data_IF_485273882900
#
_entry.id   IF_485273882900
#
_cell.length_a   1.000
_cell.length_b   1.000
_cell.length_c   1.000
_cell.angle_alpha   90.00
_cell.angle_beta   90.00
_cell.angle_gamma   90.00
#
_symmetry.space_group_name_H-M   'P 1'
#
loop_
_entity.id
_entity.type
_entity.pdbx_description
1 polymer ?
#
# COMPACT_ATOMS: atom_id res chain seq x y z
N UNK A 1 -4.76 11.84 -22.73
CA UNK A 1 -5.49 12.34 -21.54
C UNK A 1 -5.12 12.61 -20.57
N UNK A 2 -6.13 14.19 -20.09
CA UNK A 2 -5.61 15.49 -18.80
C UNK A 2 -5.40 14.46 -17.34
N UNK A 3 -4.24 15.05 -16.45
CA UNK A 3 -3.82 14.24 -14.89
C UNK A 3 -6.04 13.92 -14.80
N UNK A 4 -6.67 15.15 -14.66
CA UNK A 4 -8.20 15.50 -14.30
C UNK A 4 -9.14 14.30 -14.30
N UNK A 5 -9.44 14.22 -15.75
CA UNK A 5 -9.87 12.89 -16.81
C UNK A 5 -8.88 11.93 -16.59
N UNK A 6 -8.03 11.62 -16.51
CA UNK A 6 -6.83 10.00 -16.01
C UNK A 6 -8.14 10.02 -14.51
N UNK A 7 -7.63 11.13 -13.54
CA UNK A 7 -8.38 10.57 -11.75
C UNK A 7 -9.71 10.10 -11.82
N UNK A 8 -10.21 11.00 -12.68
CA UNK A 8 -11.72 11.36 -12.68
C UNK A 8 -12.08 9.54 -13.10
N UNK A 9 -11.74 9.12 -14.70
CA UNK A 9 -11.90 7.55 -14.97
C UNK A 9 -11.52 6.60 -14.26
N UNK A 10 -10.07 6.65 -13.15
CA UNK A 10 -9.87 5.94 -12.28
C UNK A 10 -10.65 5.86 -11.28
N UNK A 11 -11.05 7.10 -10.67
CA UNK A 11 -12.25 6.74 -9.19
C UNK A 11 -13.79 6.11 -9.88
N UNK A 12 -14.28 6.40 -11.31
CA UNK A 12 -15.21 5.06 -11.87
C UNK A 12 -14.65 4.24 -11.79
N UNK A 13 -13.75 3.86 -12.13
CA UNK A 13 -13.46 2.08 -12.47
C UNK A 13 -13.16 1.65 -11.13
N UNK A 14 -12.64 2.45 -10.07
CA UNK A 14 -12.24 1.54 -8.86
C UNK A 14 -13.93 1.71 -7.96
N UNK A 15 -15.16 2.32 -8.23
CA UNK A 15 -16.20 2.12 -7.23
C UNK A 15 -16.92 1.38 -8.62
N UNK A 16 -16.77 1.10 -9.56
CA UNK A 16 -17.32 0.26 -10.50
C UNK A 16 -17.35 -1.26 -9.82
N UNK A 17 -15.55 -1.47 -9.57
CA UNK A 17 -15.23 -2.93 -8.97
C UNK A 17 -15.78 -2.85 -7.62
N UNK A 18 -15.12 -1.98 -6.80
CA UNK A 18 -16.23 -2.26 -5.33
C UNK A 18 -17.18 -2.50 -5.17
N UNK A 19 -18.16 -1.62 -6.00
CA UNK A 19 -19.02 -2.18 -6.19
C UNK A 19 -20.18 -3.73 -6.99
N UNK A 20 -18.82 -3.99 -7.43
CA UNK A 20 -19.86 -5.39 -8.65
C UNK A 20 -18.89 -6.14 -8.09
N UNK A 21 -17.95 -6.68 -7.83
CA UNK A 21 -16.59 -7.31 -7.34
C UNK A 21 -16.43 -7.06 -5.51
N UNK A 22 -16.52 -6.44 -5.05
CA UNK A 22 -15.86 -6.61 -3.50
C UNK A 22 -17.35 -6.30 -2.85
N UNK A 23 -18.05 -5.55 -2.62
CA UNK A 23 -18.83 -5.15 -1.70
C UNK A 23 -20.11 -6.44 -1.58
N UNK A 24 -20.06 -7.17 -3.13
CA UNK A 24 -21.47 -8.29 -2.80
C UNK A 24 -21.09 -9.32 -2.02
N UNK A 25 -19.57 -9.54 -1.56
CA UNK A 25 -19.24 -10.44 -1.49
C UNK A 25 -18.31 -10.07 0.13
N UNK A 26 -19.05 -8.66 0.63
CA UNK A 26 -18.21 -8.52 2.18
C UNK A 26 -18.99 -8.92 2.76
N UNK A 27 -19.05 -9.57 4.13
CA UNK A 27 -19.53 -10.22 5.09
C UNK A 27 -20.64 -11.01 4.74
N UNK A 28 -20.68 -11.47 3.32
CA UNK A 28 -21.29 -12.90 2.98
C UNK A 28 -20.60 -14.06 2.02
N UNK A 29 -19.23 -13.87 2.57
CA UNK A 29 -18.28 -15.10 1.71
C UNK A 29 -18.88 -16.28 2.52
N UNK A 30 -18.58 -17.22 2.24
CA UNK A 30 -19.01 -18.42 2.26
C UNK A 30 -17.59 -19.08 2.12
N UNK A 31 -16.90 -20.29 3.06
CA UNK A 31 -15.91 -20.93 3.21
C UNK A 31 -15.02 -21.37 1.84
N UNK A 32 -15.84 -22.27 1.18
CA UNK A 32 -15.07 -22.38 -0.18
C UNK A 32 -14.89 -21.22 -1.37
N UNK A 33 -15.74 -19.84 -0.87
CA UNK A 33 -15.12 -18.73 -1.61
C UNK A 33 -13.30 -18.00 -1.02
N UNK A 34 -13.09 -18.49 0.11
CA UNK A 34 -12.20 -18.39 0.52
C UNK A 34 -10.85 -19.46 0.45
N UNK A 35 -9.28 -19.26 -0.50
CA UNK A 35 -8.34 -20.11 -0.81
C UNK A 35 -7.23 -19.64 0.36
N UNK A 36 -6.67 -20.65 0.79
CA UNK A 36 -5.19 -20.22 1.48
C UNK A 36 -4.11 -20.42 -0.05
N UNK A 37 -3.43 -19.07 0.00
CA UNK A 37 -2.12 -18.77 -0.95
C UNK A 37 -1.02 -19.83 -0.62
N UNK A 38 -0.90 -19.69 1.02
CA UNK A 38 0.49 -19.90 2.02
C UNK A 38 -0.56 -19.76 3.37
N UNK A 39 0.48 -20.41 4.29
CA UNK A 39 0.18 -20.30 5.41
C UNK A 39 -0.20 -19.23 6.13
N UNK A 40 -0.35 -17.79 5.59
CA UNK A 40 -0.39 -16.93 6.42
C UNK A 40 -1.08 -16.01 5.52
N UNK A 41 -1.75 -16.30 4.04
CA UNK A 41 -2.07 -15.86 2.72
C UNK A 41 -3.05 -16.51 2.21
N UNK A 42 -4.27 -15.37 2.53
CA UNK A 42 -5.90 -15.60 1.50
C UNK A 42 -6.26 -14.96 0.34
N UNK A 43 -6.99 -15.67 -0.33
CA UNK A 43 -7.19 -15.32 -1.53
C UNK A 43 -8.81 -15.33 -1.39
N UNK A 44 -9.82 -14.09 -1.76
CA UNK A 44 -10.88 -14.76 -2.25
C UNK A 44 -11.52 -14.80 -3.88
N UNK A 45 -12.80 -15.24 -4.06
CA UNK A 45 -13.25 -14.40 -4.99
C UNK A 45 -13.76 -12.82 -5.10
N UNK A 46 -13.69 -12.27 -4.50
CA UNK A 46 -13.27 -11.12 -4.98
C UNK A 46 -12.06 -10.23 -5.02
N UNK A 47 -10.76 -10.85 -4.72
CA UNK A 47 -9.40 -10.65 -4.86
C UNK A 47 -9.65 -11.06 -6.79
N UNK A 48 -9.83 -11.92 -6.50
CA UNK A 48 -9.58 -12.74 -8.38
C UNK A 48 -11.03 -11.41 -9.37
N UNK A 49 -12.06 -11.42 -8.90
CA UNK A 49 -13.10 -11.25 -10.04
C UNK A 49 -12.71 -9.28 -9.78
N UNK A 50 -11.62 -8.86 -8.60
CA UNK A 50 -11.73 -7.44 -8.76
C UNK A 50 -10.35 -7.33 -9.78
N UNK A 51 -9.37 -8.05 -9.65
CA UNK A 51 -8.08 -8.04 -10.44
C UNK A 51 -8.26 -8.25 -12.31
N UNK A 52 -9.45 -8.76 -12.32
CA UNK A 52 -10.19 -8.96 -13.88
C UNK A 52 -10.49 -8.08 -14.40
N UNK A 53 -11.14 -7.29 -13.77
CA UNK A 53 -12.53 -6.00 -14.13
C UNK A 53 -11.16 -4.61 -13.53
N UNK A 54 -10.47 -4.95 -12.86
CA UNK A 54 -8.87 -3.71 -13.32
C UNK A 54 -8.69 -3.86 -14.22
N UNK A 55 -8.09 -5.06 -14.78
CA UNK A 55 -6.91 -4.90 -15.71
C UNK A 55 -7.66 -4.73 -17.42
N UNK A 56 -8.75 -4.91 -17.05
CA UNK A 56 -10.09 -4.60 -18.66
C UNK A 56 -10.07 -3.23 -18.44
N UNK A 57 -10.38 -2.77 -16.81
CA UNK A 57 -10.66 -0.97 -17.17
C UNK A 57 -9.03 -0.13 -17.53
N UNK A 58 -8.37 -0.53 -16.73
CA UNK A 58 -6.92 -0.02 -17.09
C UNK A 58 -6.32 -0.19 -18.47
N UNK A 59 -6.46 -0.87 -19.20
CA UNK A 59 -6.31 -1.53 -20.35
C UNK A 59 -7.08 -0.22 -21.43
N UNK A 60 -8.40 -0.04 -21.00
CA UNK A 60 -9.01 1.29 -21.43
C UNK A 60 -8.53 2.42 -20.99
N UNK A 61 -7.93 2.42 -19.65
CA UNK A 61 -7.71 4.05 -19.34
C UNK A 61 -6.18 4.56 -20.34
N UNK A 62 -5.31 3.51 -20.30
CA UNK A 62 -4.35 3.76 -20.79
C UNK A 62 -3.54 2.57 -21.59
N UNK A 63 -4.38 2.35 -22.39
CA UNK A 63 -3.80 1.07 -23.37
C UNK A 63 -2.03 1.17 -23.76
N UNK A 64 -1.98 -0.29 -24.10
CA UNK A 64 -0.59 -0.78 -23.98
C UNK A 64 0.56 -0.81 -23.05
N UNK A 65 -0.30 -0.57 -21.77
CA UNK A 65 1.20 -0.86 -20.27
C UNK A 65 0.32 -2.52 -19.66
N UNK A 66 1.79 -3.10 -19.50
CA UNK A 66 1.42 -3.99 -18.87
C UNK A 66 0.84 -4.56 -17.29
N UNK A 67 -0.08 -5.36 -17.16
CA UNK A 67 -0.09 -5.09 -15.63
C UNK A 67 0.63 -6.19 -14.90
N UNK A 68 0.55 -5.53 -13.33
CA UNK A 68 1.35 -6.27 -12.44
C UNK A 68 0.90 -6.48 -11.40
N UNK A 69 0.07 -7.67 -11.20
CA UNK A 69 -1.32 -7.34 -10.19
C UNK A 69 -0.67 -8.58 -9.46
N UNK A 70 -1.13 -8.88 -7.96
CA UNK A 70 -0.97 -9.55 -7.02
C UNK A 70 -1.56 -11.27 -7.22
N UNK A 71 -2.41 -11.44 -7.50
CA UNK A 71 -2.64 -12.66 -8.21
C UNK A 71 -1.93 -13.63 -9.76
N UNK A 72 -2.54 -12.43 -10.48
CA UNK A 72 -1.32 -12.64 -11.53
C UNK A 72 0.19 -13.59 -11.55
N UNK A 73 0.42 -12.54 -10.58
CA UNK A 73 2.29 -12.61 -10.57
C UNK A 73 2.31 -13.81 -9.11
N UNK A 74 1.44 -14.47 -8.28
CA UNK A 74 0.88 -15.12 -8.01
C UNK A 74 0.81 -16.89 -8.52
N UNK A 75 0.18 -16.83 -9.77
CA UNK A 75 -0.05 -17.69 -10.91
C UNK A 75 1.39 -17.73 -11.51
N UNK A 76 1.77 -16.70 -12.20
CA UNK A 76 3.16 -16.71 -12.67
C UNK A 76 4.03 -15.68 -12.34
N UNK A 77 5.30 -16.18 -11.81
CA UNK A 77 6.01 -14.96 -10.57
C UNK A 77 6.63 -14.27 -11.97
N UNK A 78 7.07 -14.60 -13.20
CA UNK A 78 7.46 -13.68 -14.22
C UNK A 78 6.68 -12.81 -14.68
N UNK A 79 5.78 -12.20 -14.02
CA UNK A 79 4.97 -11.20 -14.62
C UNK A 79 5.66 -9.76 -13.61
N UNK A 80 6.37 -10.40 -12.93
CA UNK A 80 7.58 -9.39 -12.16
C UNK A 80 8.36 -8.73 -12.67
N UNK A 81 8.81 -9.38 -14.09
CA UNK A 81 9.93 -8.69 -15.08
C UNK A 81 9.32 -7.43 -15.46
N UNK A 82 8.26 -7.44 -15.62
CA UNK A 82 7.75 -6.17 -16.36
C UNK A 82 7.72 -4.98 -15.24
N UNK A 83 8.11 -5.07 -14.71
CA UNK A 83 8.37 -3.88 -13.19
C UNK A 83 9.17 -2.81 -13.49
N UNK A 84 10.89 -3.57 -14.73
CA UNK A 84 11.49 -2.75 -15.19
C UNK A 84 10.83 -2.02 -16.00
N UNK A 85 9.98 -1.90 -16.47
CA UNK A 85 9.54 -1.06 -18.11
C UNK A 85 8.53 -0.47 -17.43
N UNK A 86 7.72 0.33 -18.00
CA UNK A 86 6.08 1.06 -17.78
C UNK A 86 5.36 -0.01 -17.80
N UNK A 87 4.46 0.11 -16.43
CA UNK A 87 3.60 -0.51 -16.48
C UNK A 87 2.48 -0.50 -15.43
N UNK A 88 1.06 -0.84 -15.07
CA UNK A 88 0.25 -0.54 -13.79
C UNK A 88 0.73 -1.79 -13.08
N UNK A 89 0.87 -1.33 -10.93
CA UNK A 89 0.58 -2.27 -10.43
C UNK A 89 -0.37 -2.28 -9.50
N UNK A 90 -0.87 -3.33 -9.33
CA UNK A 90 -2.35 -3.57 -8.82
C UNK A 90 -2.39 -4.64 -7.79
N UNK A 91 -2.87 -3.78 -6.70
CA UNK A 91 -3.42 -4.86 -5.57
C UNK A 91 -4.98 -4.47 -5.72
N UNK A 92 -5.78 -5.87 -6.07
CA UNK A 92 -7.08 -5.98 -6.46
C UNK A 92 -7.68 -5.83 -4.91
N UNK A 93 -7.62 -5.99 -3.84
CA UNK A 93 -7.67 -6.26 -2.65
C UNK A 93 -6.75 -6.32 -1.37
N UNK A 94 -5.93 -4.90 -1.20
CA UNK A 94 -5.42 -4.94 0.41
C UNK A 94 -6.43 -4.83 1.32
N UNK A 95 -5.87 -5.77 2.08
CA UNK A 95 -6.25 -6.28 3.77
C UNK A 95 -7.64 -7.65 3.28
N UNK A 96 -6.82 -8.43 2.70
CA UNK A 96 -7.98 -9.57 2.30
C UNK A 96 -8.16 -10.40 3.30
N UNK A 97 -7.28 -10.25 4.46
CA UNK A 97 -7.60 -11.13 5.60
C UNK A 97 -8.69 -10.35 6.08
N UNK A 98 -8.79 -9.34 6.55
CA UNK A 98 -9.48 -8.54 7.13
C UNK A 98 -11.06 -8.76 6.48
N UNK A 99 -11.45 -8.75 5.14
CA UNK A 99 -12.13 -8.46 4.35
C UNK A 99 -12.80 -9.85 4.20
N UNK A 100 -11.70 -11.28 4.27
CA UNK A 100 -12.87 -12.56 4.76
C UNK A 100 -12.85 -12.44 6.02
N UNK A 101 -12.20 -11.93 7.32
CA UNK A 101 -12.89 -11.91 8.82
C UNK A 101 -14.10 -10.93 8.73
N UNK A 102 -14.54 -10.28 7.68
CA UNK A 102 -15.59 -9.56 8.20
C UNK A 102 -15.59 -8.40 9.15
N UNK A 103 -14.48 -7.49 8.59
CA UNK A 103 -14.08 -6.23 9.37
C UNK A 103 -13.05 -5.47 8.17
N UNK A 104 -13.38 -4.27 8.78
CA UNK A 104 -12.58 -2.91 8.00
C UNK A 104 -11.24 -2.81 8.67
N UNK A 105 -10.37 -2.50 8.00
CA UNK A 105 -10.07 -1.70 6.32
C UNK A 105 -9.88 -2.76 5.47
N UNK A 106 -10.91 -2.62 4.64
CA UNK A 106 -9.60 -2.64 3.19
C UNK A 106 -10.04 -2.19 2.00
N UNK A 107 -8.94 -2.03 0.96
CA UNK A 107 -9.01 -1.53 -0.07
C UNK A 107 -8.39 -1.96 -1.39
N UNK A 108 -8.18 -0.71 -2.21
CA UNK A 108 -7.52 -0.71 -3.78
C UNK A 108 -6.34 -0.14 -3.98
N UNK A 109 -5.06 -0.78 -4.46
CA UNK A 109 -3.95 -0.12 -4.28
C UNK A 109 -3.42 0.00 -5.74
N UNK A 110 -3.50 0.97 -6.58
CA UNK A 110 -3.14 0.92 -8.02
C UNK A 110 -1.74 2.66 -8.40
N UNK A 111 -0.71 1.81 -9.01
CA UNK A 111 -0.09 2.54 -9.18
C UNK A 111 0.85 2.92 -11.09
N UNK A 112 0.87 3.64 -11.32
CA UNK A 112 1.88 3.43 -12.75
C UNK A 112 3.63 3.57 -12.55
N UNK A 113 4.36 2.84 -12.96
CA UNK A 113 5.20 2.90 -13.01
C UNK A 113 6.30 2.68 -14.48
N UNK A 114 7.35 3.22 -14.36
CA UNK A 114 8.27 3.11 -15.37
C UNK A 114 9.74 3.33 -15.22
N UNK A 115 10.69 2.30 -15.25
CA UNK A 115 12.11 2.04 -15.45
C UNK A 115 12.17 1.44 -13.59
N UNK A 116 11.18 0.80 -12.69
CA UNK A 116 11.08 0.46 -11.55
C UNK A 116 10.65 1.81 -10.47
N UNK A 117 10.48 2.90 -11.33
CA UNK A 117 9.93 4.23 -10.66
C UNK A 117 8.34 4.33 -10.35
N UNK A 118 7.83 4.28 -9.46
CA UNK A 118 6.18 4.93 -9.64
C UNK A 118 6.09 6.16 -9.32
N UNK A 119 5.37 6.26 -10.35
CA UNK A 119 5.24 8.28 -10.48
C UNK A 119 3.53 8.52 -10.35
N UNK A 120 2.76 7.62 -10.85
CA UNK A 120 1.37 8.63 -10.51
C UNK A 120 0.53 6.88 -9.41
N UNK A 121 -0.09 7.56 -8.37
CA UNK A 121 -0.81 6.46 -7.24
C UNK A 121 -1.90 6.45 -7.43
N UNK A 122 -2.66 5.80 -6.69
CA UNK A 122 -4.21 5.44 -5.82
C UNK A 122 -4.02 4.86 -4.97
N UNK A 123 -5.16 4.89 -3.77
CA UNK A 123 -5.04 4.48 -2.75
C UNK A 123 -6.88 4.28 -2.59
N UNK A 124 -7.80 3.37 -2.69
CA UNK A 124 -9.22 3.65 -2.53
C UNK A 124 -9.44 3.01 -0.97
N UNK A 125 -10.20 3.66 -0.40
CA UNK A 125 -10.91 3.13 0.72
C UNK A 125 -12.55 2.46 -0.04
N UNK A 126 -12.40 1.21 -0.15
CA UNK A 126 -13.85 0.03 -0.64
C UNK A 126 -15.27 0.72 0.14
N UNK A 127 -14.77 1.51 1.68
CA UNK A 127 -16.09 1.48 2.67
C UNK A 127 -16.15 3.16 2.72
N UNK A 128 -15.31 3.98 2.74
CA UNK A 128 -15.77 4.91 3.49
C UNK A 128 -15.34 5.86 2.08
N UNK A 129 -15.19 5.60 0.84
CA UNK A 129 -14.92 6.19 -0.31
C UNK A 129 -13.46 7.13 -0.84
N UNK A 130 -12.66 7.23 0.33
CA UNK A 130 -11.70 8.21 0.34
C UNK A 130 -10.76 7.56 -0.80
N UNK A 131 -10.45 8.49 -1.35
CA UNK A 131 -9.68 8.86 -2.93
C UNK A 131 -8.83 9.68 -3.06
N UNK A 132 -7.43 8.57 -2.75
CA UNK A 132 -5.97 9.55 -2.52
C UNK A 132 -5.79 9.33 -3.92
N UNK A 133 -4.93 10.39 -4.14
CA UNK A 133 -4.08 10.28 -5.75
C UNK A 133 -2.60 10.65 -4.99
N UNK A 134 -1.20 10.21 -5.78
CA UNK A 134 -0.57 11.17 -5.70
C UNK A 134 0.25 10.89 -7.04
N UNK A 135 0.82 11.80 -7.25
CA UNK A 135 1.61 12.15 -8.52
C UNK A 135 3.15 12.51 -8.69
N UNK A 136 3.94 12.25 -8.88
CA UNK A 136 5.61 12.68 -8.84
C UNK A 136 6.14 13.76 -9.19
N UNK A 137 6.22 14.49 -8.02
CA UNK A 137 6.23 16.33 -7.86
C UNK A 137 5.40 16.73 -8.27
N UNK A 138 4.29 16.35 -7.83
CA UNK A 138 3.34 17.08 -7.79
C UNK A 138 2.04 17.32 -6.45
N UNK A 139 2.62 16.44 -6.04
CA UNK A 139 2.15 16.49 -4.55
C UNK A 139 1.12 15.53 -4.26
N UNK A 140 0.58 14.82 -3.07
CA UNK A 140 -0.74 14.03 -2.74
C UNK A 140 -1.66 14.86 -2.53
N UNK A 141 -3.27 14.11 -2.92
CA UNK A 141 -4.13 14.84 -2.97
C UNK A 141 -5.64 13.65 -2.11
N UNK A 142 -6.38 14.04 -1.29
CA UNK A 142 -7.18 13.50 -1.53
C UNK A 142 -8.72 13.99 -1.63
N UNK A 143 -9.62 13.30 -2.59
CA UNK A 143 -10.67 14.41 -2.89
C UNK A 143 -10.29 15.12 -3.92
N UNK A 144 -9.35 15.46 -4.55
CA UNK A 144 -8.79 16.45 -5.26
C UNK A 144 -8.05 17.65 -4.43
N UNK A 145 -8.26 17.28 -3.27
CA UNK A 145 -7.53 18.52 -2.05
C UNK A 145 -6.09 18.37 -1.77
N UNK A 146 -5.47 18.82 -2.30
CA UNK A 146 -3.41 18.84 -1.82
C UNK A 146 -4.04 18.68 -0.53
N UNK A 147 -3.01 17.34 0.08
CA UNK A 147 -2.81 17.14 1.31
C UNK A 147 -0.99 16.85 1.34
N UNK A 148 -1.08 17.63 3.02
CA UNK A 148 0.69 17.40 3.42
C UNK A 148 0.30 16.57 4.76
N UNK A 149 1.47 15.91 4.77
CA UNK A 149 1.61 14.66 6.02
C UNK A 149 1.90 15.68 7.56
N UNK A 150 1.15 15.05 8.18
CA UNK A 150 1.25 15.93 9.43
C UNK A 150 1.43 14.63 10.66
N UNK A 151 2.75 14.42 11.19
CA UNK A 151 2.75 13.90 12.27
C UNK A 151 1.52 13.84 13.88
N UNK A 152 1.51 13.33 14.71
CA UNK A 152 0.62 13.65 15.65
C UNK A 152 0.81 14.48 16.83
N UNK A 153 2.12 14.17 16.93
CA UNK A 153 3.03 15.86 17.85
C UNK A 153 2.84 15.26 19.07
N UNK A 154 2.50 13.87 19.20
CA UNK A 154 2.33 13.50 20.60
C UNK A 154 4.54 12.87 21.06
N UNK A 155 4.07 12.89 22.50
CA UNK A 155 5.45 12.34 22.63
C UNK A 155 5.36 11.34 23.96
N UNK A 156 6.11 10.00 23.84
CA UNK A 156 6.39 9.32 22.43
C UNK A 156 5.32 8.96 21.12
N UNK A 157 6.54 9.36 19.96
CA UNK A 157 6.05 9.04 18.80
C UNK A 157 5.02 7.77 18.40
N UNK A 158 3.83 8.20 17.86
CA UNK A 158 3.28 6.80 17.82
C UNK A 158 3.28 5.91 16.46
N UNK A 159 4.15 4.76 16.90
CA UNK A 159 4.35 3.56 15.81
C UNK A 159 3.35 2.60 15.73
N UNK A 160 2.78 2.45 14.09
CA UNK A 160 2.78 1.36 13.78
C UNK A 160 3.74 0.46 13.00
N UNK A 161 4.25 -0.33 14.06
CA UNK A 161 5.20 -1.78 13.55
C UNK A 161 4.53 -2.84 13.20
N UNK A 162 4.75 -3.66 11.91
CA UNK A 162 3.96 -4.81 11.81
C UNK A 162 5.24 -6.03 12.31
N UNK A 163 5.27 -6.61 13.21
CA UNK A 163 6.26 -7.85 13.89
C UNK A 163 6.07 -9.11 13.15
N UNK A 164 4.75 -8.96 12.27
CA UNK A 164 4.18 -10.75 11.79
C UNK A 164 5.34 -11.10 10.84
N UNK A 165 6.21 -10.53 10.25
CA UNK A 165 6.80 -11.12 9.12
C UNK A 165 8.26 -10.90 9.50
N UNK A 166 9.12 -10.13 10.73
CA UNK A 166 10.24 -10.02 11.22
C UNK A 166 10.78 -11.39 11.75
N UNK A 167 12.02 -11.72 11.60
CA UNK A 167 12.32 -13.28 11.79
C UNK A 167 12.42 -13.35 13.87
N UNK A 168 12.26 -14.23 14.25
CA UNK A 168 12.22 -14.06 15.37
C UNK A 168 13.43 -13.36 16.69
N UNK A 169 14.59 -13.34 16.02
CA UNK A 169 15.68 -12.33 16.62
C UNK A 169 16.01 -11.01 16.37
N UNK A 170 15.57 -10.57 14.88
CA UNK A 170 14.80 -9.06 14.72
C UNK A 170 13.84 -8.74 15.10
N UNK A 171 12.61 -9.50 15.65
CA UNK A 171 11.49 -9.18 16.28
C UNK A 171 11.79 -8.54 17.86
N UNK A 172 12.56 -9.59 18.61
CA UNK A 172 12.51 -9.05 19.43
C UNK A 172 13.59 -8.26 20.01
N UNK A 173 14.69 -7.70 18.53
CA UNK A 173 15.50 -6.69 19.06
C UNK A 173 15.06 -5.14 18.82
N UNK A 174 13.95 -5.15 17.71
CA UNK A 174 13.22 -4.32 17.57
C UNK A 174 12.01 -4.31 18.85
N UNK A 175 11.90 -5.33 19.44
CA UNK A 175 10.77 -5.28 20.64
C UNK A 175 11.71 -4.08 22.03
N UNK A 176 12.92 -4.67 22.15
CA UNK A 176 13.57 -4.02 23.29
C UNK A 176 14.29 -2.88 23.04
N UNK A 177 14.76 -2.47 21.36
CA UNK A 177 15.42 -1.40 21.41
C UNK A 177 15.11 0.02 20.75
N UNK A 178 13.73 -0.82 20.01
CA UNK A 178 13.18 0.31 18.97
C UNK A 178 11.65 0.89 19.79
N UNK A 179 11.18 -0.43 20.01
CA UNK A 179 9.66 0.16 20.52
C UNK A 179 9.72 0.90 21.78
N UNK A 180 10.28 0.53 23.16
CA UNK A 180 10.10 1.65 24.09
C UNK A 180 10.33 2.82 23.77
N UNK A 181 10.83 3.19 22.60
CA UNK A 181 10.64 5.27 21.81
C UNK A 181 9.46 5.46 21.01
N UNK A 182 8.48 4.99 21.33
CA UNK A 182 7.16 4.84 20.70
C UNK A 182 5.68 4.19 21.58
N UNK A 183 4.77 4.82 21.19
CA UNK A 183 3.52 4.58 21.64
C UNK A 183 3.39 3.69 20.74
N UNK A 184 3.41 2.15 20.72
CA UNK A 184 2.89 0.95 19.45
C UNK A 184 0.98 0.96 19.70
N UNK A 185 0.80 1.21 18.87
CA UNK A 185 -0.64 1.03 18.10
C UNK A 185 -0.52 -0.37 17.17
N UNK A 186 -2.02 -0.63 17.18
CA UNK A 186 -2.36 -1.94 16.25
C UNK A 186 -2.11 -1.70 14.67
N UNK A 187 -1.29 -2.58 14.06
CA UNK A 187 -1.61 -2.08 12.55
C UNK A 187 -2.32 -2.62 11.86
N UNK A 188 -3.45 -2.12 10.74
CA UNK A 188 -4.30 -1.92 10.22
C UNK A 188 -4.45 -3.63 9.60
N UNK A 189 -3.41 -3.87 9.02
CA UNK A 189 -2.92 -4.69 7.82
C UNK A 189 -3.55 -5.15 6.86
N UNK A 190 -3.83 -3.76 6.70
CA UNK A 190 -3.94 -2.97 5.11
C UNK A 190 -2.94 -2.06 4.85
N UNK A 191 -2.21 -2.15 3.97
CA UNK A 191 -1.43 -0.54 3.06
C UNK A 191 -2.39 0.39 3.12
N UNK A 192 -3.84 -0.03 2.39
CA UNK A 192 -4.28 0.99 2.17
C UNK A 192 -5.13 1.90 3.03
N UNK A 193 -5.16 1.69 4.07
CA UNK A 193 -4.68 2.28 5.54
C UNK A 193 -3.72 2.65 6.24
N UNK A 194 -2.64 1.94 6.20
CA UNK A 194 -1.49 2.51 6.70
C UNK A 194 -0.98 3.28 6.62
N UNK A 195 -0.83 3.59 5.00
CA UNK A 195 -0.08 4.94 4.59
C UNK A 195 -1.01 5.98 4.57
N UNK A 196 -2.23 6.43 4.28
CA UNK A 196 -3.19 7.24 4.76
C UNK A 196 -2.75 7.85 6.20
N UNK A 197 -2.89 6.86 6.86
CA UNK A 197 -2.45 7.26 9.04
C UNK A 197 -1.51 7.57 9.13
N UNK A 198 -0.14 7.95 8.46
CA UNK A 198 1.20 8.45 8.27
C UNK A 198 1.16 9.68 7.73
N UNK A 199 0.33 10.01 6.64
CA UNK A 199 -0.21 11.47 5.97
C UNK A 199 -1.60 12.35 6.77
N UNK A 200 -2.31 11.38 7.42
CA UNK A 200 -3.36 12.34 8.22
C UNK A 200 -3.48 12.20 9.81
N UNK A 201 -1.45 11.86 10.24
CA UNK A 201 -1.46 12.06 11.13
C UNK A 201 -2.22 11.35 12.30
N UNK A 202 -2.60 10.23 12.10
CA UNK A 202 -2.74 9.02 13.12
C UNK A 202 -1.28 8.24 13.80
N UNK A 203 -0.56 8.15 12.96
CA UNK A 203 0.09 7.33 13.18
C UNK A 203 1.59 8.08 12.38
N UNK A 204 2.75 8.28 13.64
CA UNK A 204 4.13 8.92 13.02
C UNK A 204 5.05 8.18 12.19
N UNK A 205 4.62 6.59 12.61
CA UNK A 205 6.08 5.98 12.15
C UNK A 205 5.40 4.59 11.38
N UNK A 206 6.18 3.52 10.76
CA UNK A 206 5.32 2.45 10.21
C UNK A 206 6.86 1.51 9.80
N UNK A 207 6.93 0.49 9.69
CA UNK A 207 8.00 -0.71 9.39
C UNK A 207 7.47 -1.16 8.97
N UNK A 208 7.71 -1.48 7.47
CA UNK A 208 7.35 -2.45 6.61
C UNK A 208 7.95 -3.55 6.16
N UNK A 209 8.40 -5.07 6.34
CA UNK A 209 8.94 -5.98 6.44
C UNK A 209 9.52 -6.55 4.79
N UNK A 210 7.58 -7.04 4.38
CA UNK A 210 7.54 -7.59 3.19
C UNK A 210 7.40 -6.41 2.51
N UNK A 211 7.73 -6.10 1.04
CA UNK A 211 7.91 -5.31 0.62
C UNK A 211 7.29 -5.40 -0.79
N UNK A 212 5.73 -5.72 -1.43
CA UNK A 212 5.58 -6.13 -2.29
C UNK A 212 5.00 -4.96 -3.08
N UNK A 213 4.86 -4.98 -4.67
CA UNK A 213 5.38 -3.81 -5.17
C UNK A 213 3.76 -3.47 -4.95
N UNK A 214 2.88 -3.99 -5.30
CA UNK A 214 1.20 -3.50 -5.49
C UNK A 214 1.00 -2.94 -3.88
N UNK A 215 1.39 -3.55 -2.59
CA UNK A 215 1.26 -3.25 -1.33
C UNK A 215 1.77 -1.46 -1.25
N UNK A 216 3.35 -1.36 -2.04
CA UNK A 216 3.61 -0.28 -1.96
C UNK A 216 4.03 0.77 -2.66
N UNK A 217 3.94 0.44 -3.81
CA UNK A 217 4.01 1.52 -5.23
C UNK A 217 3.41 2.51 -4.95
N UNK A 218 1.73 2.42 -4.84
CA UNK A 218 0.91 3.76 -4.63
C UNK A 218 1.04 4.38 -2.99
N UNK A 219 1.03 3.63 -2.27
CA UNK A 219 1.61 4.34 -0.32
C UNK A 219 3.07 4.90 -0.01
N UNK A 220 4.10 4.19 -0.78
CA UNK A 220 5.60 5.10 -0.85
C UNK A 220 5.42 6.68 -1.33
N UNK A 221 5.28 6.52 -2.65
CA UNK A 221 4.83 7.25 -3.52
C UNK A 221 4.19 9.05 -3.18
N UNK A 222 2.49 8.26 -2.16
CA UNK A 222 1.75 8.91 -1.82
C UNK A 222 2.29 9.95 -0.32
N UNK A 223 3.16 8.99 0.59
CA UNK A 223 3.66 9.72 1.71
C UNK A 223 4.95 10.40 1.28
N UNK A 224 5.68 10.00 0.00
CA UNK A 224 6.55 10.86 -0.36
C UNK A 224 6.06 12.39 -0.99
N UNK A 225 4.90 12.25 -2.03
CA UNK A 225 4.42 13.39 -2.28
C UNK A 225 3.68 14.67 -1.00
N UNK A 226 3.54 13.58 0.06
CA UNK A 226 2.75 14.33 0.77
C UNK A 226 3.48 15.22 1.97
N UNK A 227 5.15 14.75 1.61
CA UNK A 227 5.98 15.71 2.63
C UNK A 227 6.52 14.81 4.10
N UNK A 228 5.48 13.36 3.48
CA UNK A 228 6.19 12.41 4.25
C UNK A 228 7.34 11.96 3.84
N UNK A 229 8.40 10.73 4.54
CA UNK A 229 9.26 9.86 4.07
C UNK A 229 9.00 8.65 4.12
N UNK A 230 9.24 7.83 2.73
CA UNK A 230 9.01 6.50 2.55
C UNK A 230 10.51 6.13 2.01
N UNK A 231 11.02 5.12 2.10
CA UNK A 231 12.51 4.82 1.80
C UNK A 231 12.67 3.79 2.50
N UNK A 232 13.84 3.14 2.36
CA UNK A 232 15.18 1.89 2.65
C UNK A 232 15.18 2.23 3.90
N UNK A 233 15.66 1.26 5.01
CA UNK A 233 16.57 1.35 6.14
C UNK A 233 17.71 2.23 5.97
N UNK A 234 18.46 2.25 4.85
CA UNK A 234 19.72 2.54 4.79
C UNK A 234 20.10 4.56 3.59
N UNK A 235 18.15 4.57 4.07
CA UNK A 235 18.08 6.11 3.34
C UNK A 235 18.04 5.76 1.53
N UNK A 236 18.02 4.99 0.56
CA UNK A 236 18.00 4.92 -0.45
C UNK A 236 16.34 4.31 -1.05
N UNK A 237 16.12 5.19 -2.15
CA UNK A 237 14.76 5.32 -2.15
C UNK A 237 14.11 3.69 -2.77
N UNK A 238 12.82 3.48 -2.64
CA UNK A 238 12.16 2.63 -3.06
C UNK A 238 12.09 2.39 -4.39
N UNK A 239 12.45 0.99 -4.80
CA UNK A 239 11.79 0.95 -6.18
C UNK A 239 11.35 -0.61 -5.92
N UNK A 240 10.32 -0.31 -6.77
CA UNK A 240 9.53 -1.79 -6.98
C UNK A 240 10.34 -2.66 -7.75
N UNK A 241 11.28 -2.62 -8.11
CA UNK A 241 12.04 -3.54 -9.24
C UNK A 241 13.00 -4.36 -8.58
N UNK A 242 13.78 -3.92 -7.45
CA UNK A 242 14.92 -4.49 -6.73
C UNK A 242 14.64 -5.71 -5.88
N UNK A 243 13.54 -6.25 -5.18
CA UNK A 243 13.41 -7.41 -4.52
C UNK A 243 13.85 -7.00 -3.44
N UNK A 244 13.98 -6.04 -2.94
CA UNK A 244 14.99 -5.92 -1.51
C UNK A 244 13.59 -5.72 -0.52
N UNK A 245 13.66 -6.12 0.23
CA UNK A 245 12.67 -6.19 2.25
C UNK A 245 13.53 -4.45 2.46
N UNK A 246 12.36 -4.68 3.55
CA UNK A 246 12.23 -3.79 4.36
C UNK A 246 12.01 -2.16 3.66
N UNK A 247 11.27 -1.23 4.42
CA UNK A 247 10.80 -0.25 4.34
C UNK A 247 10.31 0.91 5.54
N UNK A 248 10.62 1.83 5.43
CA UNK A 248 9.93 2.49 6.67
C UNK A 248 9.28 4.01 6.17
N UNK A 249 7.72 4.02 6.51
CA UNK A 249 7.10 5.23 6.32
C UNK A 249 7.25 6.48 7.83
N UNK A 250 7.22 7.47 7.63
CA UNK A 250 7.43 8.52 8.73
C UNK A 250 6.30 9.61 8.29
N UNK A 251 5.46 10.37 9.29
CA UNK A 251 5.22 11.42 8.64
C UNK A 251 6.12 12.27 8.20
N UNK A 252 7.08 12.32 8.66
CA UNK A 252 8.43 13.00 8.33
C UNK A 252 9.73 12.95 8.12
N UNK A 253 10.35 13.75 7.57
CA UNK A 253 12.01 13.33 7.35
C UNK A 253 12.53 12.74 8.67
N UNK A 254 12.23 13.96 9.58
CA UNK A 254 12.89 13.76 11.14
C UNK A 254 12.65 12.80 11.70
N UNK A 255 10.98 12.22 11.52
CA UNK A 255 11.20 10.98 12.21
C UNK A 255 11.66 9.76 11.49
N UNK A 256 11.80 9.82 10.25
CA UNK A 256 12.29 8.58 9.52
C UNK A 256 13.65 8.48 9.75
N UNK A 257 14.53 9.98 10.35
CA UNK A 257 15.75 10.04 10.91
C UNK A 257 16.35 8.95 11.57
N UNK A 258 15.08 9.41 12.54
CA UNK A 258 15.52 8.79 14.04
C UNK A 258 15.39 7.50 14.24
N UNK A 259 14.02 7.12 13.31
CA UNK A 259 13.98 5.57 13.21
C UNK A 259 14.86 4.93 12.93
N UNK A 260 15.31 4.93 11.72
CA UNK A 260 16.59 4.75 10.65
C UNK A 260 17.27 5.04 11.43
N UNK A 261 18.11 5.73 12.72
CA UNK A 261 19.13 5.33 13.50
C UNK A 261 19.35 4.41 14.40
N UNK A 262 17.98 4.16 15.04
CA UNK A 262 17.48 3.46 16.08
C UNK A 262 17.79 1.89 14.82
N UNK A 263 17.34 1.98 14.06
CA UNK A 263 17.10 0.28 13.49
C UNK A 263 18.50 -0.20 12.78
N UNK A 264 19.39 1.02 12.51
CA UNK A 264 20.98 0.83 12.14
C UNK A 264 21.18 0.76 13.39
N UNK A 265 21.36 0.12 14.56
CA UNK A 265 22.35 -0.12 15.82
C UNK A 265 21.59 -1.28 16.30
N UNK A 266 20.24 -1.68 15.78
CA UNK A 266 20.47 -3.60 16.02
C UNK A 266 21.32 -3.93 15.95
#
# INVERSE_FOLDING_TARGET
>A
MTPDALHSAMLELLRDVTRRAILPHYQTLTAEQIEAKAADDVVTVADKLSEEMLAEGLAKIVPGLAVVGEEAAHADPTVMDRLSGSCWIVDPLDGTRNFAAARPPFGILIAMADGGEAHTGWIYDCLSDRFCVAHRGKGAFIHGEKISARPTRESPPVAAISLIFMDPAHREAVRRHVSPHYRTVDVPLCAAEQYPRLVLGENDVSIFERTLPWDHAAGALFLNEAGGRCARPDGSAYRVDDGRKGLIGAASPALWDELANRLAKL
#
